data_IF_067922533666
#
_entry.id   IF_067922533666
#
_cell.length_a   1.000
_cell.length_b   1.000
_cell.length_c   1.000
_cell.angle_alpha   90.00
_cell.angle_beta   90.00
_cell.angle_gamma   90.00
#
_symmetry.space_group_name_H-M   'P 1'
#
loop_
_entity.id
_entity.type
_entity.pdbx_description
1 polymer ?
#
# COMPACT_ATOMS: atom_id res chain seq x y z
N UNK A 1 26.52 4.05 -21.85
CA UNK A 1 26.22 5.39 -20.74
C UNK A 1 24.26 4.65 -21.45
N UNK A 2 23.43 4.14 -20.15
CA UNK A 2 22.14 4.43 -19.70
C UNK A 2 22.27 4.70 -18.44
N UNK A 3 22.01 5.94 -17.96
CA UNK A 3 22.03 6.31 -16.82
C UNK A 3 20.56 6.08 -16.48
N UNK A 4 20.45 5.19 -14.91
CA UNK A 4 19.24 4.85 -14.06
C UNK A 4 18.75 5.96 -13.52
N UNK A 5 18.26 6.70 -14.73
CA UNK A 5 16.85 7.64 -14.23
C UNK A 5 16.26 6.86 -12.56
N UNK A 6 16.45 8.32 -11.29
CA UNK A 6 15.92 7.66 -10.09
C UNK A 6 14.30 6.92 -10.68
N UNK A 7 14.44 6.00 -9.82
CA UNK A 7 13.12 5.15 -9.78
C UNK A 7 12.11 5.90 -9.51
N UNK A 8 11.30 6.52 -9.86
CA UNK A 8 10.00 7.30 -9.63
C UNK A 8 8.92 6.59 -8.90
N UNK A 9 9.10 6.87 -7.56
CA UNK A 9 7.63 6.34 -7.14
C UNK A 9 6.69 6.33 -8.13
N UNK A 10 5.70 5.11 -8.05
CA UNK A 10 4.28 4.48 -8.97
C UNK A 10 3.27 4.35 -7.38
N UNK A 11 2.73 5.04 -7.56
CA UNK A 11 1.63 5.25 -7.07
C UNK A 11 -0.29 4.94 -7.99
N UNK A 12 -0.91 3.97 -7.68
CA UNK A 12 -1.97 3.35 -7.89
C UNK A 12 -3.27 3.16 -6.50
N UNK A 13 -3.97 3.47 -7.05
CA UNK A 13 -5.69 3.60 -6.10
C UNK A 13 -6.05 1.87 -6.82
N UNK A 14 -6.09 1.11 -5.71
CA UNK A 14 -7.20 -0.21 -5.40
C UNK A 14 -7.70 -0.18 -4.85
N UNK A 15 -8.85 -0.47 -6.04
CA UNK A 15 -10.47 -0.41 -5.12
C UNK A 15 -10.90 -1.94 -5.17
N UNK A 16 -12.05 -2.19 -4.55
CA UNK A 16 -12.90 -3.31 -4.32
C UNK A 16 -13.77 -3.47 -5.24
N UNK A 17 -13.34 -3.86 -6.34
CA UNK A 17 -14.40 -4.45 -7.50
C UNK A 17 -15.07 -5.84 -7.20
N UNK A 18 -16.09 -6.44 -7.82
CA UNK A 18 -16.77 -7.64 -7.76
C UNK A 18 -15.28 -8.71 -8.59
N UNK A 19 -15.35 -9.44 -7.35
CA UNK A 19 -14.33 -10.68 -7.22
C UNK A 19 -13.30 -10.39 -6.43
N UNK A 20 -12.71 -9.33 -6.36
CA UNK A 20 -11.78 -9.57 -5.53
C UNK A 20 -11.56 -8.51 -4.08
N UNK A 21 -11.73 -8.67 -2.91
CA UNK A 21 -12.06 -7.58 -1.88
C UNK A 21 -10.67 -7.72 -0.80
N UNK A 22 -10.56 -6.73 -0.76
CA UNK A 22 -9.75 -6.86 0.94
C UNK A 22 -10.47 -7.37 2.19
N UNK A 23 -9.96 -8.09 3.07
CA UNK A 23 -8.44 -8.21 3.15
C UNK A 23 -7.60 -9.45 2.36
N UNK A 24 -8.62 -10.10 1.62
CA UNK A 24 -7.64 -10.62 0.54
C UNK A 24 -6.51 -10.08 -0.36
N UNK A 25 -5.50 -10.76 -0.60
CA UNK A 25 -4.35 -10.00 -1.30
C UNK A 25 -4.38 -10.00 -3.27
N UNK A 26 -5.39 -10.41 -3.26
CA UNK A 26 -6.01 -10.24 -4.84
C UNK A 26 -5.51 -9.18 -5.45
N UNK A 27 -6.40 -7.76 -5.19
CA UNK A 27 -6.41 -6.56 -5.53
C UNK A 27 -4.95 -6.26 -5.80
N UNK A 28 -3.84 -6.30 -5.18
CA UNK A 28 -2.90 -5.94 -4.51
C UNK A 28 -1.53 -6.51 -5.48
N UNK A 29 -1.85 -8.15 -5.52
CA UNK A 29 -1.19 -9.24 -6.26
C UNK A 29 -1.77 -8.27 -7.62
N UNK A 30 -2.49 -8.10 -8.08
CA UNK A 30 -3.04 -7.95 -9.44
C UNK A 30 -2.65 -6.55 -10.19
N UNK A 31 -2.53 -5.35 -9.02
CA UNK A 31 -2.05 -4.47 -9.36
C UNK A 31 -0.42 -4.53 -9.49
N UNK A 32 -0.13 -5.20 -8.81
CA UNK A 32 1.75 -5.32 -9.09
C UNK A 32 1.92 -6.00 -10.85
N UNK A 33 0.61 -7.00 -10.95
CA UNK A 33 0.98 -7.64 -12.33
C UNK A 33 1.18 -6.35 -13.07
N UNK A 34 -0.09 -5.64 -13.26
CA UNK A 34 -1.02 -4.96 -14.17
C UNK A 34 0.74 -4.23 -14.18
N UNK A 35 1.31 -3.39 -13.45
CA UNK A 35 2.56 -2.75 -13.26
C UNK A 35 3.71 -2.79 -13.48
N UNK A 36 4.44 -4.85 -13.62
CA UNK A 36 5.37 -4.94 -13.68
C UNK A 36 6.30 -5.28 -12.36
N UNK A 37 5.75 -4.33 -11.19
CA UNK A 37 6.45 -4.44 -10.51
C UNK A 37 6.16 -6.16 -9.10
N UNK A 38 7.45 -5.83 -8.43
CA UNK A 38 6.92 -6.97 -6.99
C UNK A 38 6.58 -6.18 -6.31
N UNK A 39 5.58 -6.85 -5.26
CA UNK A 39 4.89 -6.62 -4.39
C UNK A 39 5.88 -6.51 -3.34
N UNK A 40 7.17 -7.45 -3.00
CA UNK A 40 8.06 -7.06 -2.16
C UNK A 40 8.66 -6.04 -2.33
N UNK A 41 8.72 -5.34 -2.95
CA UNK A 41 9.21 -3.94 -3.04
C UNK A 41 8.42 -3.15 -2.94
N UNK A 42 6.72 -3.47 -2.78
CA UNK A 42 5.47 -2.21 -2.40
C UNK A 42 5.48 -2.30 -1.12
N UNK A 43 4.58 -0.86 -1.22
CA UNK A 43 4.47 -0.47 0.33
C UNK A 43 2.96 0.23 -0.14
N UNK A 44 1.89 -0.43 0.76
CA UNK A 44 0.64 -0.11 0.89
C UNK A 44 0.34 0.87 2.35
N UNK A 45 -0.48 1.61 1.42
CA UNK A 45 -0.87 3.43 2.01
C UNK A 45 -2.57 3.03 2.63
N UNK A 46 -2.52 2.83 3.00
CA UNK A 46 -4.07 2.33 4.09
C UNK A 46 -4.34 3.41 4.90
N UNK A 47 -6.37 3.42 5.00
CA UNK A 47 -6.95 3.80 5.89
C UNK A 47 -8.00 3.34 6.62
N UNK A 48 -7.65 1.90 6.25
CA UNK A 48 -9.02 0.97 6.68
C UNK A 48 -7.90 -0.30 7.34
N UNK A 49 -8.34 -1.03 8.20
CA UNK A 49 -7.39 -2.60 8.47
C UNK A 49 -7.68 -3.39 7.13
N UNK A 50 -8.40 -3.26 6.69
CA UNK A 50 -8.59 -3.99 5.38
C UNK A 50 -7.63 -3.83 4.41
N UNK A 51 -7.28 -2.92 4.38
CA UNK A 51 -6.00 -2.25 3.15
C UNK A 51 -4.76 -2.85 3.90
N UNK A 52 -4.47 -2.57 5.12
CA UNK A 52 -3.26 -3.08 5.96
C UNK A 52 -2.73 -4.65 6.20
N UNK A 53 -3.98 -5.10 6.23
CA UNK A 53 -4.56 -6.75 5.86
C UNK A 53 -3.99 -7.48 4.68
N UNK A 54 -4.80 -6.65 3.64
CA UNK A 54 -4.25 -7.45 2.09
C UNK A 54 -2.68 -6.87 1.64
N UNK A 55 -2.13 -5.61 2.09
CA UNK A 55 -0.99 -5.27 1.79
C UNK A 55 -0.01 -6.30 2.50
N UNK A 56 -0.26 -6.78 3.72
CA UNK A 56 0.42 -7.44 4.70
C UNK A 56 0.22 -8.99 3.84
N UNK A 57 -1.17 -9.81 3.43
CA UNK A 57 -1.29 -10.86 2.89
C UNK A 57 -0.54 -10.84 1.30
N UNK A 58 -0.52 -9.88 0.75
CA UNK A 58 0.07 -9.42 -0.62
C UNK A 58 1.70 -10.16 -0.56
N UNK A 59 2.34 -9.99 0.44
CA UNK A 59 3.99 -9.70 1.00
C UNK A 59 4.67 -8.71 0.80
N UNK A 60 3.99 -7.18 0.45
CA UNK A 60 4.78 -5.80 0.79
C UNK A 60 5.51 -5.94 1.54
N UNK A 61 6.53 -4.90 1.32
CA UNK A 61 7.95 -4.57 1.95
C UNK A 61 7.06 -3.78 3.39
N UNK A 62 6.08 -3.41 3.15
CA UNK A 62 5.47 -2.34 4.25
C UNK A 62 4.20 -1.54 4.20
N UNK A 63 3.40 -1.66 5.19
CA UNK A 63 1.85 -1.58 5.26
C UNK A 63 1.80 0.03 6.22
N UNK A 64 1.07 1.32 5.26
CA UNK A 64 1.42 2.09 5.96
C UNK A 64 -0.20 2.74 6.66
N UNK A 65 -0.29 2.62 7.93
CA UNK A 65 -1.64 3.50 8.15
C UNK A 65 -1.93 5.16 7.98
N UNK A 66 -2.98 6.06 7.00
CA UNK A 66 -3.42 6.92 7.26
C UNK A 66 -4.45 7.41 7.74
N UNK A 67 -4.20 8.73 8.37
CA UNK A 67 -5.34 8.68 9.25
C UNK A 67 -6.32 10.28 8.85
N UNK A 68 -6.29 10.18 7.12
CA UNK A 68 -7.06 11.13 6.32
C UNK A 68 -8.10 10.45 6.17
N UNK A 69 -8.78 9.16 6.16
CA UNK A 69 -9.72 7.97 6.08
C UNK A 69 -10.74 7.83 7.19
N UNK A 70 -10.83 6.61 6.80
CA UNK A 70 -12.10 5.94 7.95
C UNK A 70 -11.26 5.38 9.06
N UNK A 71 -10.22 4.77 9.17
CA UNK A 71 -9.47 4.04 10.77
C UNK A 71 -8.88 4.98 11.38
N UNK A 72 -8.96 4.45 12.89
CA UNK A 72 -8.81 5.58 13.94
C UNK A 72 -7.18 4.74 14.23
N UNK A 73 -6.31 5.54 14.98
CA UNK A 73 -5.27 5.30 15.11
C UNK A 73 -4.56 3.54 15.78
N UNK A 74 -5.73 4.04 16.70
CA UNK A 74 -5.85 2.46 17.89
C UNK A 74 -6.09 1.21 16.99
N UNK A 75 -6.98 1.61 15.60
CA UNK A 75 -7.55 0.20 14.74
C UNK A 75 -5.92 0.04 13.87
N UNK A 76 -5.34 1.36 13.07
CA UNK A 76 -4.42 0.73 12.51
C UNK A 76 -2.77 0.81 12.84
N UNK A 77 -3.05 1.12 14.22
CA UNK A 77 -1.13 0.76 14.89
C UNK A 77 -0.85 -0.40 14.76
N UNK A 78 -1.52 -1.54 15.16
CA UNK A 78 -1.49 -2.74 15.23
C UNK A 78 -1.42 -3.76 13.86
N UNK A 79 -1.66 -3.08 12.79
CA UNK A 79 -1.32 -3.40 11.23
C UNK A 79 -0.49 -2.85 10.73
N UNK A 80 -0.15 -1.49 11.04
CA UNK A 80 0.50 -0.95 10.05
C UNK A 80 2.11 -1.02 10.74
N UNK A 81 3.14 -0.74 10.20
CA UNK A 81 4.70 -0.76 10.22
C UNK A 81 4.86 0.82 10.92
N UNK A 82 4.36 2.00 10.37
CA UNK A 82 3.73 3.59 10.60
C UNK A 82 2.69 3.79 10.53
N UNK A 83 1.62 5.32 11.43
CA UNK A 83 0.37 5.37 11.42
C UNK A 83 0.93 6.90 11.11
N UNK A 84 0.78 7.38 9.62
CA UNK A 84 0.67 8.73 9.90
C UNK A 84 -0.12 9.83 9.37
N UNK A 85 -0.55 10.84 9.97
CA UNK A 85 -1.42 11.61 10.21
C UNK A 85 -2.11 12.42 8.35
N UNK A 86 -1.11 12.03 7.75
CA UNK A 86 -1.49 12.00 6.17
C UNK A 86 -0.01 11.58 5.35
N UNK A 87 0.07 11.97 3.94
CA UNK A 87 0.36 11.98 3.21
C UNK A 87 1.57 13.03 2.49
N UNK A 88 1.09 14.05 3.21
CA UNK A 88 2.36 15.46 2.58
C UNK A 88 3.42 15.69 3.46
N UNK A 89 4.80 15.66 2.42
CA UNK A 89 6.16 15.32 2.73
C UNK A 89 6.50 13.95 3.05
N UNK A 90 5.60 13.47 2.35
CA UNK A 90 6.47 11.71 2.40
C UNK A 90 6.79 11.73 1.28
N UNK A 91 8.19 11.47 1.63
CA UNK A 91 9.03 11.07 0.78
C UNK A 91 9.56 10.07 0.45
N UNK A 92 10.09 9.27 -1.16
CA UNK A 92 10.87 8.20 -1.15
C UNK A 92 12.31 8.23 -2.31
N UNK A 93 13.27 7.64 -1.20
CA UNK A 93 14.45 8.10 -1.42
C UNK A 93 14.81 7.05 -2.86
#
# INVERSE_FOLDING_TARGET
PFGETPRSAQAFKIGSGAGFRKPAPDPILKACALLGVSPKGGVVLGDTAMDLQAGRAAGCRATLGVLTGLGKHEELRPLADAVLPDLRGLSFA
#
